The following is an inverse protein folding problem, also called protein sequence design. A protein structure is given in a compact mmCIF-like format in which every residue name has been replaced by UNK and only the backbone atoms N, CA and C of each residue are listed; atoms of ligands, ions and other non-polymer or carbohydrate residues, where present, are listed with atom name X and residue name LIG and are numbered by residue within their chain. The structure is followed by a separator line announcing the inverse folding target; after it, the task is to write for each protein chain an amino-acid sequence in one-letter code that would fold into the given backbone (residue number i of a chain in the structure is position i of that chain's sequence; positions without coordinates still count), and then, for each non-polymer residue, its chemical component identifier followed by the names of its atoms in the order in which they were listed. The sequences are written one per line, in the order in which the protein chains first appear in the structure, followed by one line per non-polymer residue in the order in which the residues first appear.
data_IF_087254074688
#
_entry.id   IF_087254074688
#
_cell.length_a   1.000
_cell.length_b   1.000
_cell.length_c   1.000
_cell.angle_alpha   90.00
_cell.angle_beta   90.00
_cell.angle_gamma   90.00
#
_symmetry.space_group_name_H-M   'P 1'
#
loop_
_entity.id
_entity.type
_entity.pdbx_description
1 polymer ?
#
# COMPACT_ATOMS: atom_id res chain seq x y z
N UNK A 1 3.35 46.77 41.88
CA UNK A 1 3.38 48.01 41.30
C UNK A 1 3.77 47.47 39.85
N UNK A 2 3.06 47.48 38.55
CA UNK A 2 1.76 47.06 38.60
C UNK A 2 1.80 46.64 37.17
N UNK A 3 0.63 46.42 36.64
CA UNK A 3 0.57 45.64 35.20
C UNK A 3 -0.48 46.93 34.65
N UNK A 4 0.68 46.86 33.27
CA UNK A 4 0.06 48.19 32.32
C UNK A 4 0.51 47.20 31.09
N UNK A 5 -0.59 46.88 30.17
CA UNK A 5 -1.30 47.63 29.15
C UNK A 5 -1.74 46.71 27.90
N UNK A 6 -2.80 46.72 27.74
CA UNK A 6 -3.88 47.27 26.88
C UNK A 6 -3.70 46.41 25.79
N UNK A 7 -4.79 46.60 24.64
CA UNK A 7 -5.90 46.80 24.76
C UNK A 7 -6.83 45.62 23.79
N UNK A 8 -8.47 45.81 23.79
CA UNK A 8 -9.29 44.66 23.18
C UNK A 8 -9.66 45.11 21.91
N UNK A 9 -10.28 44.38 21.27
CA UNK A 9 -11.36 45.05 20.74
C UNK A 9 -12.88 43.95 19.95
N UNK A 10 -13.72 44.24 20.45
CA UNK A 10 -14.99 43.64 19.99
C UNK A 10 -15.52 44.03 18.63
N UNK A 11 -15.70 42.56 17.90
CA UNK A 11 -16.53 43.26 16.41
C UNK A 11 -18.00 42.68 16.78
N UNK A 12 -19.23 43.54 16.63
CA UNK A 12 -20.83 43.27 17.00
C UNK A 12 -20.78 42.99 15.85
N UNK A 13 -22.24 41.85 15.52
CA UNK A 13 -23.06 41.36 14.28
C UNK A 13 -24.09 40.86 14.12
N UNK A 14 -24.97 40.71 15.49
CA UNK A 14 -26.32 39.58 15.45
C UNK A 14 -26.95 40.20 14.10
N UNK A 15 -27.63 39.43 13.13
CA UNK A 15 -28.24 40.02 12.32
C UNK A 15 -29.53 39.03 12.33
N UNK A 16 -30.32 39.79 12.48
CA UNK A 16 -31.95 38.80 12.87
C UNK A 16 -32.46 37.71 11.87
N UNK A 17 -32.90 37.04 12.39
CA UNK A 17 -33.24 35.86 11.14
C UNK A 17 -34.39 36.18 10.79
N UNK A 18 -35.05 36.25 9.90
CA UNK A 18 -36.41 36.71 9.41
C UNK A 18 -36.35 35.19 8.47
N UNK A 19 -37.74 34.88 8.82
CA UNK A 19 -38.21 33.57 8.49
C UNK A 19 -39.10 34.27 7.38
N UNK A 20 -38.69 33.55 6.32
CA UNK A 20 -39.06 33.80 4.99
C UNK A 20 -39.51 32.35 5.03
N UNK A 21 -41.36 32.08 4.94
CA UNK A 21 -41.91 31.01 4.84
C UNK A 21 -41.71 30.78 3.16
N UNK A 22 -40.99 30.24 2.36
CA UNK A 22 -41.14 29.77 1.56
C UNK A 22 -42.40 28.58 1.20
N UNK A 23 -43.49 28.64 0.88
CA UNK A 23 -44.35 27.53 0.38
C UNK A 23 -43.73 26.98 -1.12
N UNK A 24 -42.78 25.63 -0.53
CA UNK A 24 -42.63 24.87 -1.07
C UNK A 24 -43.52 24.21 -2.43
N UNK A 25 -44.53 24.54 -3.62
CA UNK A 25 -45.34 23.96 -4.19
C UNK A 25 -44.48 22.40 -5.00
N UNK A 26 -45.07 21.20 -4.10
CA UNK A 26 -44.24 19.65 -4.53
C UNK A 26 -44.84 19.69 -5.99
N UNK A 27 -43.42 20.13 -6.35
CA UNK A 27 -43.52 19.52 -7.80
C UNK A 27 -42.59 18.23 -8.14
N UNK A 28 -42.76 17.30 -8.59
CA UNK A 28 -42.59 15.68 -8.73
C UNK A 28 -40.73 15.35 -9.19
N UNK A 29 -39.84 16.36 -9.34
CA UNK A 29 -38.57 16.09 -9.65
C UNK A 29 -37.73 16.18 -8.52
N UNK A 30 -38.01 16.20 -6.77
CA UNK A 30 -36.83 16.03 -6.17
C UNK A 30 -35.86 15.23 -5.91
N UNK A 31 -36.52 14.03 -5.78
CA UNK A 31 -36.45 12.64 -5.40
C UNK A 31 -35.41 11.83 -6.32
N UNK A 32 -35.37 12.18 -7.85
CA UNK A 32 -34.51 11.60 -9.39
C UNK A 32 -33.35 12.25 -8.94
N UNK A 33 -32.95 13.45 -9.20
CA UNK A 33 -31.84 14.32 -8.50
C UNK A 33 -31.00 13.90 -7.54
N UNK A 34 -31.68 13.80 -6.12
CA UNK A 34 -31.18 13.41 -4.80
C UNK A 34 -30.80 12.48 -5.15
N UNK A 35 -31.56 10.99 -5.50
CA UNK A 35 -31.17 9.94 -5.83
C UNK A 35 -29.79 9.67 -6.76
N UNK A 36 -29.71 10.61 -8.33
CA UNK A 36 -28.58 10.52 -8.90
C UNK A 36 -27.26 10.84 -7.84
N UNK A 37 -27.30 12.17 -7.00
CA UNK A 37 -26.34 12.63 -6.07
C UNK A 37 -25.97 11.71 -5.40
N UNK A 38 -27.06 10.71 -4.69
CA UNK A 38 -26.86 9.61 -3.81
C UNK A 38 -25.93 8.25 -4.71
N UNK A 39 -25.78 8.06 -5.69
CA UNK A 39 -24.96 6.83 -6.44
C UNK A 39 -23.97 7.77 -6.60
N UNK A 40 -23.44 8.70 -7.08
CA UNK A 40 -22.81 9.31 -7.40
C UNK A 40 -21.91 9.41 -6.78
N UNK A 41 -22.26 9.54 -5.21
CA UNK A 41 -21.24 9.73 -3.87
C UNK A 41 -20.97 8.73 -3.49
N UNK A 42 -21.99 7.11 -3.62
CA UNK A 42 -21.55 6.07 -3.37
C UNK A 42 -20.43 5.22 -4.33
N UNK A 43 -20.61 5.94 -5.85
CA UNK A 43 -19.15 5.66 -6.72
C UNK A 43 -17.72 5.75 -6.05
N UNK A 44 -18.14 7.33 -5.91
CA UNK A 44 -17.15 8.09 -5.30
C UNK A 44 -15.88 7.56 -4.00
N UNK A 45 -16.92 7.52 -3.01
CA UNK A 45 -16.66 6.42 -1.84
C UNK A 45 -16.08 5.12 -2.14
N UNK A 46 -16.54 4.27 -2.99
CA UNK A 46 -16.26 3.37 -3.52
C UNK A 46 -14.53 2.93 -4.18
N UNK A 47 -14.91 4.07 -4.64
CA UNK A 47 -13.63 4.44 -5.69
C UNK A 47 -12.47 4.37 -4.35
N UNK A 48 -12.45 5.24 -3.35
CA UNK A 48 -11.80 5.84 -2.51
C UNK A 48 -11.48 4.63 -1.46
N UNK A 49 -12.04 3.82 -1.09
CA UNK A 49 -12.24 2.41 -0.42
C UNK A 49 -11.53 1.24 -0.84
N UNK A 50 -11.45 0.88 -2.58
CA UNK A 50 -10.74 0.76 -3.92
C UNK A 50 -9.08 1.33 -3.68
N UNK A 51 -9.02 2.14 -3.59
CA UNK A 51 -7.99 2.64 -3.28
C UNK A 51 -6.82 2.92 -1.77
N UNK A 52 -7.59 2.79 -1.03
CA UNK A 52 -7.48 2.00 0.36
C UNK A 52 -7.42 0.59 0.27
N UNK A 53 -7.97 -0.28 -0.41
CA UNK A 53 -7.85 -1.74 -0.34
C UNK A 53 -6.64 -2.11 -0.87
N UNK A 54 -6.46 -1.54 -2.23
CA UNK A 54 -5.05 -1.75 -2.64
C UNK A 54 -4.18 -1.46 -2.24
N UNK A 55 -3.84 -0.20 -1.01
CA UNK A 55 -2.42 0.06 -0.60
C UNK A 55 -2.62 -0.88 0.78
N UNK A 56 -3.44 -1.35 1.54
CA UNK A 56 -3.67 -2.66 2.70
C UNK A 56 -3.24 -3.97 1.64
N UNK A 57 -3.35 -3.73 0.77
CA UNK A 57 -3.03 -5.29 0.30
C UNK A 57 -1.32 -4.95 0.24
N UNK A 58 -1.27 -3.98 -0.81
CA UNK A 58 0.95 -4.04 -1.06
C UNK A 58 1.52 -3.97 0.55
N UNK A 59 0.98 -3.20 1.41
CA UNK A 59 1.35 -3.53 2.86
C UNK A 59 1.17 -4.71 3.29
N UNK A 60 0.29 -5.25 3.15
CA UNK A 60 0.39 -6.81 3.52
C UNK A 60 1.59 -7.51 2.98
N UNK A 61 1.28 -7.42 1.70
CA UNK A 61 2.33 -8.59 0.88
C UNK A 61 3.80 -8.14 1.35
N UNK A 62 4.25 -7.12 1.62
CA UNK A 62 5.53 -6.55 2.09
C UNK A 62 5.80 -6.86 3.58
N UNK A 63 4.45 -6.65 4.29
CA UNK A 63 4.62 -7.30 5.84
C UNK A 63 4.74 -8.83 6.20
N UNK A 64 4.47 -9.52 4.92
CA UNK A 64 3.74 -11.10 5.43
C UNK A 64 5.15 -11.66 4.74
N UNK A 65 5.85 -10.98 3.14
CA UNK A 65 7.45 -10.81 2.66
C UNK A 65 8.37 -11.46 4.17
N UNK A 66 8.46 -10.11 4.78
CA UNK A 66 9.51 -9.40 5.46
C UNK A 66 9.30 -10.85 7.05
N UNK A 67 7.75 -10.98 7.45
CA UNK A 67 7.56 -11.77 8.48
C UNK A 67 7.73 -13.21 8.31
N UNK A 68 7.75 -13.35 6.79
CA UNK A 68 8.09 -14.97 6.31
C UNK A 68 6.34 -15.34 6.24
N UNK A 69 5.03 -14.84 6.77
CA UNK A 69 4.10 -15.22 6.98
C UNK A 69 3.16 -16.03 5.77
N UNK A 70 3.55 -16.86 4.81
CA UNK A 70 3.39 -17.29 4.17
C UNK A 70 2.21 -17.63 3.14
N UNK A 71 1.09 -18.28 3.87
CA UNK A 71 -0.04 -18.21 4.07
C UNK A 71 -0.71 -16.95 3.75
N UNK A 72 -0.44 -16.23 4.45
CA UNK A 72 -1.18 -14.90 4.41
C UNK A 72 -0.16 -14.16 3.00
N UNK A 73 1.01 -14.61 2.79
CA UNK A 73 0.92 -13.76 1.28
C UNK A 73 0.61 -14.42 0.16
N UNK A 74 0.29 -16.15 0.22
CA UNK A 74 0.00 -16.53 -0.90
C UNK A 74 -1.47 -15.96 -1.01
N UNK A 75 -2.22 -15.65 -0.32
CA UNK A 75 -3.93 -14.80 -0.36
C UNK A 75 -4.02 -13.55 -1.12
N UNK A 76 -2.47 -12.71 -0.93
CA UNK A 76 -2.60 -11.42 -1.94
C UNK A 76 -2.14 -11.63 -3.01
N UNK A 77 -2.55 -12.45 -3.77
CA UNK A 77 -2.27 -12.71 -5.23
C UNK A 77 -3.38 -13.35 -5.66
N UNK A 78 -3.89 -12.88 -7.19
CA UNK A 78 -5.11 -13.51 -7.60
C UNK A 78 -4.31 -15.32 -8.20
N UNK A 79 -5.39 -15.91 -8.51
CA UNK A 79 -4.93 -17.36 -8.97
C UNK A 79 -3.77 -17.70 -9.86
N UNK A 80 -3.85 -16.79 -11.00
CA UNK A 80 -3.30 -16.71 -12.48
C UNK A 80 -2.29 -15.91 -11.73
N UNK A 81 -1.87 -15.17 -11.41
CA UNK A 81 -1.02 -14.13 -11.18
C UNK A 81 0.54 -14.74 -11.50
N UNK A 82 1.19 -13.50 -11.95
CA UNK A 82 2.31 -13.67 -12.28
C UNK A 82 3.20 -12.36 -11.76
N UNK A 83 4.78 -12.65 -11.91
CA UNK A 83 5.65 -11.75 -11.07
C UNK A 83 6.71 -11.41 -11.77
N UNK A 84 7.70 -10.50 -12.17
CA UNK A 84 8.89 -10.33 -12.70
C UNK A 84 9.60 -9.95 -11.81
N UNK A 85 10.47 -10.19 -11.40
CA UNK A 85 11.42 -9.87 -10.45
C UNK A 85 12.70 -9.43 -10.68
N UNK A 86 14.21 -8.82 -10.18
CA UNK A 86 15.36 -8.80 -10.35
C UNK A 86 15.50 -8.15 -12.00
N UNK A 87 14.36 -7.14 -11.93
CA UNK A 87 14.55 -6.98 -13.62
C UNK A 87 14.34 -7.42 -14.80
N UNK A 88 13.64 -8.72 -14.68
CA UNK A 88 13.81 -9.51 -15.76
C UNK A 88 13.74 -10.56 -15.63
N UNK A 89 14.62 -10.85 -14.86
CA UNK A 89 15.70 -12.24 -14.20
C UNK A 89 14.68 -13.50 -13.76
N UNK A 90 13.77 -13.15 -12.83
CA UNK A 90 13.28 -13.82 -12.07
C UNK A 90 11.42 -13.83 -12.75
N UNK A 91 10.70 -15.00 -13.17
CA UNK A 91 9.47 -14.89 -14.18
C UNK A 91 8.27 -15.96 -13.72
N UNK A 92 7.66 -15.74 -12.85
CA UNK A 92 6.64 -17.13 -12.11
C UNK A 92 5.42 -16.85 -12.79
N UNK A 93 4.55 -17.87 -13.09
CA UNK A 93 3.26 -17.82 -13.11
C UNK A 93 2.48 -19.03 -12.31
N UNK A 94 1.38 -18.25 -11.90
CA UNK A 94 0.43 -19.20 -10.67
C UNK A 94 1.11 -19.26 -9.67
N UNK A 95 0.09 -18.71 -8.03
CA UNK A 95 0.34 -18.72 -7.19
C UNK A 95 1.41 -19.52 -6.48
N UNK A 96 1.35 -20.94 -6.58
CA UNK A 96 2.37 -21.93 -5.97
C UNK A 96 3.72 -22.02 -6.56
N UNK A 97 3.86 -21.50 -8.13
CA UNK A 97 5.50 -21.90 -8.78
C UNK A 97 6.30 -19.90 -7.86
N UNK A 98 4.89 -19.05 -7.80
CA UNK A 98 5.79 -17.91 -7.35
C UNK A 98 5.91 -17.99 -5.98
N UNK A 99 4.88 -18.58 -4.76
CA UNK A 99 5.18 -18.78 -3.62
C UNK A 99 6.30 -20.33 -2.81
N UNK A 100 6.75 -21.06 -4.26
CA UNK A 100 8.03 -21.69 -4.29
C UNK A 100 9.27 -20.77 -4.34
N UNK A 101 9.24 -19.61 -5.47
CA UNK A 101 10.22 -18.63 -5.31
C UNK A 101 10.63 -17.75 -4.01
N UNK A 102 9.41 -17.73 -3.57
CA UNK A 102 9.61 -16.61 -2.43
C UNK A 102 10.30 -17.70 -1.25
N UNK A 103 9.45 -18.59 -0.74
CA UNK A 103 10.20 -19.40 0.02
C UNK A 103 11.98 -19.86 0.15
N UNK A 104 11.70 -20.22 -1.37
CA UNK A 104 13.45 -20.98 -1.50
C UNK A 104 14.32 -19.54 -1.37
N UNK A 105 13.91 -18.29 -2.12
CA UNK A 105 14.94 -17.55 -1.81
C UNK A 105 15.18 -16.66 -0.68
N UNK A 106 13.59 -16.35 0.32
CA UNK A 106 13.59 -15.44 1.81
C UNK A 106 13.21 -16.39 2.31
N UNK A 107 12.98 -17.85 2.70
CA UNK A 107 13.21 -18.43 3.74
C UNK A 107 14.01 -18.68 4.55
N UNK A 108 13.52 -19.16 6.15
CA UNK A 108 14.27 -19.51 7.08
C UNK A 108 15.49 -20.42 6.71
N UNK A 109 15.10 -21.35 5.57
CA UNK A 109 16.32 -21.91 5.57
C UNK A 109 17.33 -21.36 4.44
N UNK A 110 17.06 -20.13 3.72
CA UNK A 110 17.55 -19.33 2.81
C UNK A 110 18.81 -18.42 3.63
N UNK A 111 18.47 -18.43 4.90
CA UNK A 111 19.12 -17.40 5.86
C UNK A 111 19.20 -15.93 5.27
N UNK A 112 18.50 -15.46 4.61
CA UNK A 112 18.29 -14.17 4.33
C UNK A 112 17.07 -13.42 4.98
N UNK A 113 17.58 -12.14 5.53
CA UNK A 113 16.52 -11.69 5.97
C UNK A 113 16.65 -10.28 5.12
N UNK A 114 15.27 -9.52 5.49
CA UNK A 114 15.14 -8.48 4.60
C UNK A 114 14.21 -7.06 5.48
N UNK A 115 14.16 -6.33 4.69
CA UNK A 115 13.08 -5.33 5.03
C UNK A 115 12.71 -4.54 3.66
N UNK A 116 11.16 -4.62 3.38
CA UNK A 116 11.20 -3.75 2.06
C UNK A 116 10.47 -2.96 2.53
N UNK A 117 10.45 -1.94 2.15
CA UNK A 117 10.18 -0.40 2.30
C UNK A 117 9.84 0.49 1.24
N UNK A 118 8.35 -0.17 1.19
CA UNK A 118 7.50 0.47 0.00
C UNK A 118 6.80 1.88 0.47
N UNK A 119 6.54 2.76 -0.55
CA UNK A 119 5.75 4.00 -0.66
C UNK A 119 5.35 4.80 -2.02
N UNK A 120 5.35 5.98 -1.65
CA UNK A 120 4.79 6.42 -2.79
C UNK A 120 3.46 6.04 -3.84
N UNK A 121 2.36 5.69 -3.20
CA UNK A 121 1.88 5.53 -4.06
C UNK A 121 0.96 6.19 -5.21
N UNK A 122 1.20 5.62 -6.39
CA UNK A 122 0.31 6.17 -7.31
C UNK A 122 -0.57 4.98 -8.34
N UNK A 123 -1.64 5.56 -7.77
CA UNK A 123 -2.98 4.05 -8.28
C UNK A 123 -3.45 4.64 -9.15
N UNK A 124 -4.29 3.73 -10.11
CA UNK A 124 -5.06 4.10 -11.24
C UNK A 124 -6.05 2.82 -11.41
N UNK A 125 -7.52 3.47 -10.68
CA UNK A 125 -8.37 2.56 -11.19
C UNK A 125 -9.01 2.18 -12.43
N UNK A 126 -8.89 1.12 -13.24
CA UNK A 126 -9.14 1.21 -14.35
C UNK A 126 -10.99 0.52 -14.99
N UNK A 127 -11.36 -0.10 -13.72
CA UNK A 127 -12.43 -0.14 -13.91
C UNK A 127 -13.27 -0.64 -12.66
N UNK A 128 -14.42 -0.73 -12.26
CA UNK A 128 -14.69 -1.54 -10.78
C UNK A 128 -13.85 -2.64 -10.15
N UNK A 129 -12.90 -3.05 -11.02
CA UNK A 129 -12.25 -4.64 -10.87
C UNK A 129 -11.03 -4.55 -11.35
N UNK A 130 -10.40 -3.74 -11.75
CA UNK A 130 -9.49 -3.43 -12.07
C UNK A 130 -8.36 -2.63 -12.01
N UNK A 131 -6.84 -1.84 -11.69
CA UNK A 131 -6.45 -1.16 -11.27
C UNK A 131 -4.74 -1.27 -11.49
N UNK A 132 -4.47 -0.27 -11.45
CA UNK A 132 -2.78 -0.40 -11.99
C UNK A 132 -1.78 0.34 -10.90
N UNK A 133 -0.62 0.24 -10.22
CA UNK A 133 -0.12 0.77 -9.28
C UNK A 133 1.31 0.63 -9.20
N UNK A 134 2.04 2.06 -9.44
CA UNK A 134 3.13 2.43 -8.48
C UNK A 134 3.48 2.49 -7.44
N UNK A 135 4.77 1.68 -7.06
CA UNK A 135 5.56 1.97 -5.76
C UNK A 135 6.67 2.53 -5.80
N UNK A 136 7.70 3.24 -4.97
CA UNK A 136 8.93 3.11 -4.55
C UNK A 136 9.26 2.01 -3.66
N UNK A 137 10.17 1.41 -4.32
CA UNK A 137 11.06 0.40 -3.19
C UNK A 137 12.57 0.91 -2.73
N UNK A 138 12.21 1.01 -1.69
CA UNK A 138 13.60 0.74 -0.92
C UNK A 138 13.79 -0.54 -0.19
N UNK A 139 14.57 -1.54 -0.84
CA UNK A 139 14.98 -2.74 0.62
C UNK A 139 16.56 -2.71 0.76
N UNK A 140 16.21 -3.55 2.05
CA UNK A 140 17.84 -4.03 2.37
C UNK A 140 17.33 -5.81 3.01
N UNK A 141 18.79 -6.72 1.98
CA UNK A 141 18.59 -7.74 2.70
C UNK A 141 20.21 -8.19 3.19
N UNK A 142 20.25 -8.82 3.88
CA UNK A 142 21.60 -9.72 4.05
C UNK A 142 21.23 -11.14 4.57
N UNK A 143 22.20 -11.96 4.03
CA UNK A 143 22.67 -13.04 4.45
C UNK A 143 23.77 -13.04 5.08
N UNK A 144 23.69 -13.79 6.39
CA UNK A 144 24.91 -13.80 7.49
C UNK A 144 26.13 -14.91 6.98
N UNK A 145 25.79 -16.00 6.60
CA UNK A 145 26.23 -17.52 5.95
C UNK A 145 26.99 -17.18 4.60
N UNK A 146 26.19 -16.16 3.76
CA UNK A 146 26.81 -16.13 2.53
C UNK A 146 27.58 -14.54 2.73
N UNK A 147 27.97 -14.39 4.05
CA UNK A 147 28.64 -12.76 4.19
C UNK A 147 28.08 -11.82 2.90
N UNK A 148 26.96 -11.75 3.00
CA UNK A 148 26.06 -10.84 1.59
C UNK A 148 25.20 -9.95 2.47
N UNK A 149 25.13 -8.36 1.67
CA UNK A 149 24.71 -7.26 2.08
C UNK A 149 23.93 -6.97 0.68
N UNK A 150 22.72 -6.65 0.57
CA UNK A 150 22.25 -6.05 -0.51
C UNK A 150 21.32 -4.59 -0.26
N UNK A 151 21.56 -3.87 -1.17
CA UNK A 151 20.30 -2.61 -1.19
C UNK A 151 19.96 -2.56 -2.62
N UNK A 152 18.78 -2.87 -2.33
CA UNK A 152 17.55 -2.31 -3.87
C UNK A 152 16.55 -0.93 -4.02
N UNK A 153 17.17 -0.12 -4.81
CA UNK A 153 15.90 0.95 -5.15
C UNK A 153 14.94 0.88 -6.34
N UNK A 154 13.80 0.61 -6.21
CA UNK A 154 13.30 -0.20 -7.75
C UNK A 154 12.23 1.02 -7.70
N UNK A 155 11.53 1.30 -8.77
CA UNK A 155 9.91 0.90 -8.83
C UNK A 155 9.18 -0.14 -9.19
N UNK A 156 8.15 -0.29 -8.06
CA UNK A 156 7.28 -1.67 -8.65
C UNK A 156 6.07 -0.93 -9.92
N UNK A 157 5.70 -1.95 -10.86
CA UNK A 157 4.60 -1.60 -11.89
C UNK A 157 3.66 -2.73 -11.52
N UNK A 158 2.40 -2.27 -10.36
CA UNK A 158 1.62 -3.61 -10.34
C UNK A 158 0.40 -3.80 -11.17
N UNK A 159 -0.33 -4.83 -11.38
CA UNK A 159 -1.62 -5.04 -11.92
C UNK A 159 -2.42 -5.65 -10.63
N UNK A 160 -3.73 -4.91 -10.18
CA UNK A 160 -4.12 -5.56 -9.44
C UNK A 160 -6.09 -6.17 -10.49
N UNK A 161 -6.50 -7.06 -9.36
CA UNK A 161 -8.09 -7.51 -9.68
C UNK A 161 -8.87 -7.38 -8.41
N UNK A 162 -9.77 -7.06 -8.86
CA UNK A 162 -10.41 -7.79 -7.21
C UNK A 162 -11.77 -8.70 -7.82
N UNK A 163 -11.22 -9.78 -6.49
CA UNK A 163 -12.69 -10.97 -7.17
C UNK A 163 -13.19 -10.81 -5.89
N UNK A 164 -14.78 -10.71 -6.56
CA UNK A 164 -15.85 -11.19 -5.24
C UNK A 164 -15.44 -9.29 -4.83
N UNK A 165 -15.12 -9.09 -3.34
CA UNK A 165 -15.18 -8.27 -2.11
C UNK A 165 -13.55 -7.58 -2.13
N UNK A 166 -12.95 -8.32 -3.02
CA UNK A 166 -11.30 -8.09 -2.17
C UNK A 166 -10.40 -8.46 -3.61
N UNK A 167 -9.68 -7.14 -3.90
CA UNK A 167 -8.57 -6.90 -4.35
C UNK A 167 -7.51 -7.70 -4.05
N UNK A 168 -6.78 -8.31 -5.28
CA UNK A 168 -5.58 -9.32 -5.38
C UNK A 168 -4.78 -8.61 -5.97
N UNK A 169 -3.06 -8.94 -6.12
CA UNK A 169 -2.60 -8.93 -6.95
C UNK A 169 -2.47 -10.16 -8.39
N UNK A 170 -2.60 -9.49 -9.31
CA UNK A 170 -2.80 -10.00 -10.95
C UNK A 170 -1.29 -10.19 -11.12
N UNK A 171 -0.66 -9.16 -11.15
CA UNK A 171 0.96 -8.81 -11.85
C UNK A 171 1.86 -7.83 -10.49
N UNK A 172 2.71 -8.35 -10.55
CA UNK A 172 3.77 -7.11 -9.78
C UNK A 172 5.65 -7.52 -10.39
N UNK A 173 6.06 -6.72 -10.45
CA UNK A 173 7.12 -6.43 -11.10
C UNK A 173 8.20 -5.39 -10.67
N UNK A 174 9.21 -5.58 -10.66
CA UNK A 174 9.73 -4.20 -10.64
C UNK A 174 11.36 -4.05 -11.59
N UNK A 175 11.28 -1.88 -11.93
CA UNK A 175 12.74 -2.18 -12.21
C UNK A 175 13.49 -1.53 -11.36
N UNK A 176 14.93 -2.15 -10.77
CA UNK A 176 15.49 -1.14 -9.96
C UNK A 176 16.03 -0.04 -10.69
N UNK A 177 16.27 1.02 -10.18
CA UNK A 177 17.03 2.06 -10.01
C UNK A 177 18.50 1.70 -10.03
N UNK A 178 18.82 1.15 -8.75
CA UNK A 178 19.96 0.74 -8.42
C UNK A 178 20.29 -0.69 -7.77
N UNK A 179 21.38 -1.43 -8.13
CA UNK A 179 21.37 -2.77 -6.75
C UNK A 179 22.71 -2.67 -6.36
N UNK A 180 22.98 -2.36 -5.05
CA UNK A 180 24.26 -2.51 -4.50
C UNK A 180 24.48 -3.72 -3.85
N UNK A 181 25.67 -4.07 -4.12
CA UNK A 181 26.08 -5.53 -2.69
C UNK A 181 27.26 -5.34 -2.58
N UNK A 182 27.88 -5.79 -1.28
CA UNK A 182 29.04 -5.92 -0.63
C UNK A 182 28.75 -6.97 0.41
N UNK A 183 30.22 -7.17 0.86
CA UNK A 183 30.86 -8.16 1.88
C UNK A 183 30.34 -7.83 3.28
N UNK A 184 29.77 -8.66 4.26
CA UNK A 184 29.81 -8.11 4.81
C UNK A 184 30.97 -8.06 6.08
N UNK A 185 32.06 -8.55 5.66
CA UNK A 185 33.26 -8.74 6.15
C UNK A 185 33.69 -7.31 6.14
N UNK A 186 33.63 -6.52 5.22
CA UNK A 186 33.89 -4.47 5.01
C UNK A 186 33.01 -4.31 6.35
N UNK A 187 32.25 -4.45 6.93
CA UNK A 187 31.51 -3.93 8.05
C UNK A 187 31.01 -4.67 9.19
N UNK A 188 32.65 -5.26 10.05
CA UNK A 188 33.23 -5.95 10.89
C UNK A 188 32.30 -5.72 12.71
N UNK A 189 31.67 -4.81 12.95
CA UNK A 189 31.17 -4.25 14.08
C UNK A 189 29.65 -4.42 13.78
N UNK A 190 28.93 -4.95 12.71
CA UNK A 190 27.45 -5.20 12.70
C UNK A 190 27.59 -6.16 13.62
N UNK A 191 26.32 -6.20 14.19
CA UNK A 191 26.52 -7.77 14.98
C UNK A 191 24.80 -7.88 14.76
N UNK A 192 23.92 -8.63 14.07
CA UNK A 192 22.70 -9.03 14.10
C UNK A 192 21.81 -9.24 15.58
N UNK A 193 21.33 -8.33 15.96
CA UNK A 193 20.81 -9.00 17.40
C UNK A 193 19.29 -9.00 17.03
N UNK A 194 18.83 -10.11 16.60
CA UNK A 194 17.22 -10.63 16.20
C UNK A 194 16.62 -11.30 17.98
N UNK A 195 15.73 -10.27 18.49
CA UNK A 195 15.19 -10.71 19.86
C UNK A 195 14.78 -12.22 19.55
N UNK A 196 14.81 -13.14 19.94
CA UNK A 196 14.29 -14.54 20.04
C UNK A 196 12.73 -14.44 20.47
N UNK A 197 12.25 -14.84 19.13
CA UNK A 197 10.85 -14.59 19.02
C UNK A 197 9.98 -13.62 19.39
N UNK A 198 9.62 -12.93 18.58
CA UNK A 198 8.46 -11.73 18.92
C UNK A 198 7.65 -12.53 17.41
N UNK A 199 6.87 -13.99 17.89
CA UNK A 199 5.53 -14.41 16.71
C UNK A 199 4.92 -12.68 17.00
N UNK A 200 4.27 -12.32 15.76
CA UNK A 200 3.13 -11.44 15.87
C UNK A 200 2.08 -12.77 14.81
#
# INVERSE_FOLDING_TARGET
MGPTTSPGSAWPGAVPARCSSHSSSSDGEPRGEAMADSEMLAARVQALEDLEAIKRLKHRYWRCLDQKCWDELAECFAADATVDYGSGQYRFQGVDAIMHFLRTSLGEQSGTVGIHHGGHPEIELLSPTAARGSWVLWNFLFNAGQKRNIRIGAYYADEYVKVGAEWRIRHTGYSALFHEEWSREDTPSVRVLVPSHAGF
#
